data_IF_941438603458
#
_entry.id   IF_941438603458
#
_cell.length_a   1.000
_cell.length_b   1.000
_cell.length_c   1.000
_cell.angle_alpha   90.00
_cell.angle_beta   90.00
_cell.angle_gamma   90.00
#
_symmetry.space_group_name_H-M   'P 1'
#
loop_
_entity.id
_entity.type
_entity.pdbx_description
1 polymer ?
#
# COMPACT_ATOMS: atom_id res chain seq x y z
N UNK A 1 -26.22 5.91 -2.06
CA UNK A 1 -25.18 5.36 -2.12
C UNK A 1 -24.81 4.04 -2.55
N UNK A 2 -24.16 3.86 -4.06
CA UNK A 2 -24.17 2.19 -4.18
C UNK A 2 -22.15 2.15 -3.80
N UNK A 3 -22.24 1.42 -2.39
CA UNK A 3 -20.56 1.48 -2.25
C UNK A 3 -20.70 -0.03 -2.29
N UNK A 4 -19.35 -0.17 -2.54
CA UNK A 4 -18.83 -1.93 -2.55
C UNK A 4 -18.44 -2.10 -0.77
N UNK A 5 -18.93 -3.05 -0.49
CA UNK A 5 -18.27 -3.50 1.10
C UNK A 5 -16.89 -3.25 0.94
N UNK A 6 -16.47 -4.15 -0.29
CA UNK A 6 -14.77 -4.17 -0.72
C UNK A 6 -14.04 -4.60 -2.08
N UNK A 7 -13.27 -3.24 -2.50
CA UNK A 7 -13.38 -2.67 -3.51
C UNK A 7 -11.64 -2.86 -3.80
N UNK A 8 -10.95 -3.24 -4.91
CA UNK A 8 -9.61 -3.28 -4.91
C UNK A 8 -9.02 -2.23 -5.31
N UNK A 9 -10.08 -1.35 -6.46
CA UNK A 9 -10.40 -0.12 -7.06
C UNK A 9 -10.30 1.25 -5.93
N UNK A 10 -8.95 1.22 -5.37
CA UNK A 10 -9.46 2.55 -4.44
C UNK A 10 -7.74 2.96 -4.29
N UNK A 11 -7.60 4.50 -3.96
CA UNK A 11 -6.38 5.09 -4.03
C UNK A 11 -5.45 4.65 -2.68
N UNK A 12 -5.77 3.98 -1.80
CA UNK A 12 -5.16 2.65 -0.79
C UNK A 12 -4.37 1.53 -1.70
N UNK A 13 -5.00 1.17 -2.32
CA UNK A 13 -4.29 -0.34 -2.82
C UNK A 13 -4.00 0.26 -3.81
N UNK A 14 -4.24 1.37 -4.81
CA UNK A 14 -3.26 1.87 -5.64
C UNK A 14 -1.69 2.44 -5.19
N UNK A 15 -1.60 2.46 -4.17
CA UNK A 15 -0.94 3.14 -3.22
C UNK A 15 0.28 2.02 -2.93
N UNK A 16 -0.51 1.11 -2.13
CA UNK A 16 0.20 -0.32 -1.66
C UNK A 16 1.11 -0.95 -3.16
N UNK A 17 0.43 -0.81 -4.16
CA UNK A 17 0.71 -1.43 -5.60
C UNK A 17 2.39 -0.65 -5.89
N UNK A 18 2.78 0.58 -4.97
CA UNK A 18 3.80 1.35 -5.11
C UNK A 18 5.08 0.44 -4.83
N UNK A 19 4.58 -0.68 -3.74
CA UNK A 19 5.79 -1.33 -3.15
C UNK A 19 5.76 -2.95 -3.81
N UNK A 20 7.28 -3.15 -3.74
CA UNK A 20 7.07 -4.48 -4.21
C UNK A 20 6.62 -5.64 -3.71
N UNK A 21 6.64 -5.55 -2.54
CA UNK A 21 6.21 -6.02 -1.00
C UNK A 21 4.87 -6.67 -1.66
N UNK A 22 4.01 -6.23 -1.80
CA UNK A 22 2.57 -6.27 -2.07
C UNK A 22 1.88 -6.21 -3.13
N UNK A 23 2.54 -8.04 -3.38
CA UNK A 23 1.73 -8.82 -4.19
C UNK A 23 0.42 -8.92 -4.56
N UNK A 24 -0.38 -9.80 -5.52
CA UNK A 24 -1.67 -9.96 -5.31
C UNK A 24 -2.21 -10.89 -4.13
N UNK A 25 -1.20 -11.90 -3.75
CA UNK A 25 -1.52 -12.45 -2.82
C UNK A 25 -2.41 -12.24 -1.40
N UNK A 26 -1.23 -10.91 -0.94
CA UNK A 26 -0.62 -10.14 -0.04
C UNK A 26 -1.79 -9.40 0.26
N UNK A 27 -2.24 -8.79 -0.80
CA UNK A 27 -3.16 -7.90 -0.88
C UNK A 27 -4.74 -8.44 -0.83
N UNK A 28 -4.78 -9.67 -1.59
CA UNK A 28 -6.22 -10.04 -1.16
C UNK A 28 -6.42 -10.85 0.05
N UNK A 29 -5.12 -11.53 0.96
CA UNK A 29 -5.20 -11.68 2.27
C UNK A 29 -5.57 -10.43 2.59
N UNK A 30 -5.10 -9.42 2.62
CA UNK A 30 -5.51 -8.17 3.55
C UNK A 30 -6.93 -7.71 3.43
N UNK A 31 -7.43 -7.61 2.05
CA UNK A 31 -9.06 -7.67 1.69
C UNK A 31 -9.99 -8.75 2.35
N UNK A 32 -9.54 -9.97 2.52
CA UNK A 32 -10.29 -11.05 3.01
C UNK A 32 -10.25 -10.71 4.42
N UNK A 33 -8.90 -10.30 5.53
CA UNK A 33 -9.27 -10.02 6.31
C UNK A 33 -10.00 -8.25 7.09
N UNK A 34 -9.63 -7.57 6.42
CA UNK A 34 -10.14 -6.34 6.20
C UNK A 34 -10.87 -5.15 5.12
N UNK A 35 -12.13 -5.23 5.71
CA UNK A 35 -13.43 -5.32 4.32
C UNK A 35 -12.90 -3.68 4.02
N UNK A 36 -12.34 -3.55 2.75
CA UNK A 36 -11.75 -1.93 2.58
C UNK A 36 -12.74 -1.65 1.36
N UNK A 37 -14.00 -0.58 1.23
CA UNK A 37 -14.24 -0.17 0.60
C UNK A 37 -13.86 0.80 -0.90
N UNK A 38 -14.49 0.89 -1.56
CA UNK A 38 -14.84 2.38 -2.19
C UNK A 38 -15.77 3.09 -2.52
N UNK A 39 -15.53 4.60 -2.80
CA UNK A 39 -16.14 5.84 -3.12
C UNK A 39 -16.57 5.37 -5.07
N UNK A 40 -17.65 6.35 -4.99
CA UNK A 40 -17.72 6.46 -6.56
C UNK A 40 -16.45 6.93 -7.36
N UNK A 41 -15.73 8.18 -6.29
CA UNK A 41 -14.22 8.72 -6.69
C UNK A 41 -13.20 7.75 -6.23
N UNK A 42 -13.45 6.09 -6.36
CA UNK A 42 -12.24 5.63 -5.73
C UNK A 42 -11.25 6.20 -4.60
N UNK A 43 -12.20 6.38 -3.51
CA UNK A 43 -11.66 7.12 -2.25
C UNK A 43 -11.81 5.62 -1.57
N UNK A 44 -10.44 5.26 -0.72
CA UNK A 44 -10.95 4.09 -0.14
C UNK A 44 -11.72 4.23 1.63
N UNK A 45 -12.71 3.38 1.84
CA UNK A 45 -13.42 3.40 3.08
C UNK A 45 -13.02 2.13 3.87
N UNK A 46 -12.39 2.47 4.82
CA UNK A 46 -12.35 1.41 5.89
C UNK A 46 -13.29 1.51 6.83
N UNK A 47 -14.23 0.27 7.02
CA UNK A 47 -15.35 -0.19 7.52
C UNK A 47 -14.77 -1.14 8.94
N UNK A 48 -15.64 -0.30 9.67
CA UNK A 48 -15.24 -0.87 11.20
C UNK A 48 -16.90 -1.68 11.50
N UNK A 49 -16.35 -2.67 11.44
CA UNK A 49 -17.16 -4.29 11.57
C UNK A 49 -17.46 -4.66 13.12
N UNK A 50 -18.31 -4.71 14.02
CA UNK A 50 -18.33 -5.13 15.26
C UNK A 50 -18.33 -6.87 15.44
N UNK A 51 -18.13 -7.50 16.53
CA UNK A 51 -18.31 -8.78 16.72
C UNK A 51 -19.41 -9.69 16.22
N UNK A 52 -20.60 -9.22 15.86
CA UNK A 52 -21.54 -9.23 14.85
C UNK A 52 -21.41 -9.26 13.31
N UNK A 53 -20.60 -8.98 13.13
CA UNK A 53 -20.36 -8.60 11.48
C UNK A 53 -20.70 -7.49 11.02
N UNK A 54 -21.50 -7.30 11.91
CA UNK A 54 -21.96 -5.31 11.06
C UNK A 54 -21.39 -4.30 11.40
N UNK A 55 -21.83 -3.42 10.04
CA UNK A 55 -20.67 -2.19 9.91
C UNK A 55 -21.57 -1.57 10.68
N UNK A 56 -20.97 -0.64 11.64
CA UNK A 56 -21.33 0.29 12.69
C UNK A 56 -20.68 1.79 11.93
N UNK A 57 -19.48 2.13 11.53
CA UNK A 57 -19.21 2.99 10.86
C UNK A 57 -18.09 2.92 9.87
N UNK A 58 -17.38 3.90 9.57
CA UNK A 58 -16.75 3.77 8.35
C UNK A 58 -15.57 4.78 7.79
N UNK A 59 -15.03 4.94 8.47
CA UNK A 59 -13.47 6.01 7.43
C UNK A 59 -13.15 5.92 6.30
N UNK A 60 -13.86 7.35 5.57
CA UNK A 60 -13.49 7.57 4.14
C UNK A 60 -12.04 8.66 4.35
N UNK A 61 -11.50 8.52 3.12
CA UNK A 61 -10.29 9.20 2.98
C UNK A 61 -9.86 9.40 1.60
N UNK A 62 -9.64 10.75 1.38
CA UNK A 62 -9.48 11.34 0.49
C UNK A 62 -7.86 11.21 -0.07
N UNK A 63 -7.08 10.69 -0.62
CA UNK A 63 -5.76 10.50 -0.67
C UNK A 63 -5.10 10.56 -2.11
N UNK A 64 -3.94 11.28 -2.44
CA UNK A 64 -2.73 10.48 -3.12
C UNK A 64 -2.65 8.84 -3.17
N UNK A 65 -3.07 8.41 -4.52
CA UNK A 65 -2.67 7.16 -4.91
C UNK A 65 -0.86 6.77 -5.31
N UNK A 66 -0.27 8.09 -5.76
CA UNK A 66 1.05 7.43 -5.64
C UNK A 66 2.17 7.75 -4.00
N UNK A 67 1.84 9.21 -4.00
CA UNK A 67 2.25 9.41 -2.41
C UNK A 67 2.38 8.82 -0.90
N UNK A 68 0.82 8.39 -0.86
CA UNK A 68 0.30 7.93 0.26
C UNK A 68 -0.34 9.01 1.07
N UNK A 69 -0.18 10.65 0.40
CA UNK A 69 -0.62 11.45 1.37
C UNK A 69 -2.06 11.79 1.35
N UNK A 70 -2.58 12.37 2.70
CA UNK A 70 -4.01 12.39 2.87
C UNK A 70 -3.72 13.85 3.00
N UNK A 71 -5.46 14.10 2.27
CA UNK A 71 -6.09 15.24 2.08
C UNK A 71 -6.95 16.42 2.24
N UNK A 72 -8.25 15.03 2.92
CA UNK A 72 -9.14 14.98 3.54
C UNK A 72 -9.61 13.47 4.45
N UNK A 73 -10.65 13.90 5.19
CA UNK A 73 -11.43 12.66 5.54
C UNK A 73 -12.45 13.21 5.41
N UNK A 74 -13.47 11.73 6.06
CA UNK A 74 -14.75 11.89 6.20
C UNK A 74 -15.54 10.69 6.58
N UNK A 75 -16.47 10.65 7.29
CA UNK A 75 -17.08 9.52 8.34
C UNK A 75 -18.40 9.13 7.92
N UNK A 76 -18.87 8.07 7.77
CA UNK A 76 -19.43 7.20 7.40
C UNK A 76 -20.03 6.91 8.82
N UNK A 77 -21.44 7.27 9.31
CA UNK A 77 -22.04 6.19 10.21
C UNK A 77 -22.74 5.64 9.94
N UNK A 78 -23.34 4.62 11.07
CA UNK A 78 -25.11 3.77 10.73
C UNK A 78 -25.28 4.44 12.07
N UNK A 79 -26.89 4.91 11.45
CA UNK A 79 -27.36 5.68 12.28
C UNK A 79 -28.04 4.26 13.68
N UNK A 80 -27.92 5.25 15.04
CA UNK A 80 -28.38 3.95 16.07
C UNK A 80 -27.15 2.68 16.22
N UNK A 81 -26.12 3.19 15.80
CA UNK A 81 -25.06 1.78 16.20
C UNK A 81 -23.87 2.27 16.85
N UNK A 82 -23.71 1.84 18.11
CA UNK A 82 -22.59 1.96 19.10
C UNK A 82 -21.58 1.61 17.88
N UNK A 83 -20.19 2.69 17.68
CA UNK A 83 -19.27 2.51 16.91
C UNK A 83 -18.31 1.50 17.45
N UNK A 84 -17.42 1.14 16.73
CA UNK A 84 -16.40 0.07 17.05
C UNK A 84 -15.24 0.02 16.30
N UNK A 85 -13.88 -0.83 17.22
CA UNK A 85 -12.62 -0.49 16.67
C UNK A 85 -12.61 -1.05 15.33
N UNK A 86 -11.80 -0.68 14.03
CA UNK A 86 -11.41 -1.20 12.91
C UNK A 86 -10.60 -2.79 13.29
N UNK A 87 -11.28 -3.43 12.64
CA UNK A 87 -10.83 -5.18 12.77
C UNK A 87 -11.11 -5.89 14.39
N UNK A 88 -12.38 -5.30 14.69
CA UNK A 88 -12.73 -5.73 15.71
C UNK A 88 -13.52 -7.17 15.76
N UNK A 89 -14.37 -7.14 14.54
CA UNK A 89 -14.63 -8.29 13.84
C UNK A 89 -13.59 -9.58 13.94
N UNK A 90 -11.84 -9.25 14.13
CA UNK A 90 -11.01 -10.47 14.17
C UNK A 90 -11.06 -10.61 15.18
N UNK A 91 -11.12 -10.24 16.74
CA UNK A 91 -11.21 -10.85 17.87
C UNK A 91 -11.63 -12.19 18.42
N UNK A 92 -12.62 -12.59 17.66
CA UNK A 92 -13.34 -13.57 17.85
C UNK A 92 -13.27 -14.60 16.90
N UNK A 93 -12.33 -14.61 16.06
CA UNK A 93 -11.50 -15.64 14.52
C UNK A 93 -10.32 -15.95 15.66
N UNK A 94 -9.54 -14.83 16.49
CA UNK A 94 -7.95 -15.05 17.07
C UNK A 94 -7.87 -15.01 18.19
N UNK A 95 -8.85 -15.77 19.37
CA UNK A 95 -9.41 -15.33 20.72
C UNK A 95 -7.64 -15.42 21.31
N UNK A 96 -6.64 -15.94 21.08
CA UNK A 96 -5.40 -16.45 21.85
C UNK A 96 -4.16 -15.41 21.39
N UNK A 97 -4.78 -14.72 19.93
CA UNK A 97 -3.61 -13.87 18.99
C UNK A 97 -3.54 -11.81 20.04
N UNK A 98 -2.02 -12.23 20.03
CA UNK A 98 -1.54 -10.32 20.58
C UNK A 98 -2.14 -9.14 19.62
N UNK A 99 -2.87 -8.56 20.33
CA UNK A 99 -3.26 -7.26 19.41
C UNK A 99 -2.50 -6.22 19.61
N UNK A 100 -2.29 -6.13 18.42
CA UNK A 100 -1.70 -4.94 17.87
C UNK A 100 -2.43 -3.11 17.75
N UNK A 101 -2.58 -2.91 18.64
CA UNK A 101 -3.44 -1.35 18.58
C UNK A 101 -3.27 -0.29 18.11
N UNK A 102 -3.58 0.41 16.96
CA UNK A 102 -2.92 1.70 16.56
C UNK A 102 -3.69 2.82 16.22
N UNK A 103 -3.27 3.86 16.16
CA UNK A 103 -4.71 5.24 15.69
C UNK A 103 -5.41 5.06 14.28
N UNK A 104 -4.96 4.95 13.71
CA UNK A 104 -5.21 5.24 12.19
C UNK A 104 -5.47 3.35 11.50
N UNK A 105 -6.26 3.56 10.96
CA UNK A 105 -7.01 2.44 9.85
C UNK A 105 -5.75 1.95 8.90
N UNK A 106 -5.29 2.94 8.24
CA UNK A 106 -4.52 2.64 7.39
C UNK A 106 -3.07 1.86 7.86
N UNK A 107 -2.74 2.27 8.44
CA UNK A 107 -1.46 1.86 9.92
C UNK A 107 -1.48 0.45 10.21
N UNK A 108 -3.16 0.02 10.68
CA UNK A 108 -3.58 -0.84 11.01
C UNK A 108 -3.59 -1.85 9.35
N UNK A 109 -4.14 -1.52 8.25
CA UNK A 109 -4.05 -2.88 7.18
C UNK A 109 -3.09 -2.83 6.41
N UNK A 110 -1.93 -1.64 6.75
CA UNK A 110 -0.56 -1.83 6.16
C UNK A 110 0.13 -2.86 6.32
N UNK A 111 0.69 -2.71 8.09
CA UNK A 111 0.78 -3.88 9.49
C UNK A 111 0.70 -4.89 9.29
N UNK A 112 -0.61 -5.25 8.33
CA UNK A 112 -1.35 -6.68 8.61
C UNK A 112 -0.84 -7.38 7.32
N UNK A 113 -0.42 -6.36 6.48
CA UNK A 113 0.42 -7.48 5.15
C UNK A 113 1.78 -7.85 5.68
N UNK A 114 2.44 -7.47 6.78
CA UNK A 114 3.62 -8.06 7.32
C UNK A 114 3.59 -8.97 8.11
N UNK A 115 4.60 -10.15 8.24
CA UNK A 115 4.58 -11.39 8.55
C UNK A 115 5.10 -11.25 10.15
N UNK A 116 3.80 -10.42 10.57
CA UNK A 116 3.81 -9.93 12.40
C UNK A 116 2.93 -10.99 13.21
N UNK A 117 3.28 -11.51 14.39
CA UNK A 117 2.67 -12.09 15.29
C UNK A 117 1.39 -11.32 15.98
N UNK A 118 1.13 -10.37 14.95
CA UNK A 118 -0.12 -9.94 15.81
C UNK A 118 -1.74 -9.74 14.94
N UNK A 119 -2.83 -9.57 15.58
CA UNK A 119 -3.82 -8.69 14.84
C UNK A 119 -4.38 -7.63 14.92
N UNK A 120 -4.20 -7.18 14.16
CA UNK A 120 -3.87 -5.46 13.93
C UNK A 120 -5.49 -4.55 13.88
N UNK A 121 -5.22 -3.67 14.84
CA UNK A 121 -6.47 -2.94 14.91
C UNK A 121 -6.19 -1.57 15.35
N UNK A 122 -7.38 -0.62 14.93
CA UNK A 122 -7.51 0.62 14.96
C UNK A 122 -8.76 1.36 16.00
N UNK A 123 -8.30 1.96 16.62
CA UNK A 123 -9.05 3.05 17.43
C UNK A 123 -10.04 4.19 16.31
N UNK A 124 -9.06 4.65 15.13
CA UNK A 124 -9.47 5.44 14.13
C UNK A 124 -9.69 6.73 14.88
N UNK A 125 -11.02 7.45 14.77
CA UNK A 125 -10.88 8.96 15.42
C UNK A 125 -10.93 9.00 16.21
N UNK A 126 -9.48 10.34 16.46
CA UNK A 126 -9.51 10.83 18.28
C UNK A 126 -8.67 10.67 19.09
N UNK A 127 -8.89 11.31 20.48
CA UNK A 127 -7.66 10.58 21.36
C UNK A 127 -8.85 9.18 21.66
N UNK A 128 -8.61 7.73 21.70
CA UNK A 128 -8.95 6.84 21.98
C UNK A 128 -9.79 6.55 23.19
N UNK A 129 -11.20 6.72 23.80
CA UNK A 129 -11.40 6.72 24.84
C UNK A 129 -11.49 5.48 25.15
N UNK A 130 -11.77 5.66 27.12
CA UNK A 130 -11.76 4.46 27.51
C UNK A 130 -12.74 2.92 27.00
N UNK A 131 -13.85 3.94 26.52
CA UNK A 131 -14.73 2.71 26.42
C UNK A 131 -14.50 2.24 25.31
N UNK A 132 -14.28 2.94 24.15
CA UNK A 132 -13.33 2.00 23.03
C UNK A 132 -12.21 1.13 23.17
N UNK A 133 -12.00 1.03 24.21
CA UNK A 133 -11.05 -0.07 24.48
C UNK A 133 -11.62 -1.38 25.35
N UNK A 134 -12.77 -1.14 25.82
CA UNK A 134 -13.49 -2.42 26.77
C UNK A 134 -13.86 -3.73 25.93
N UNK A 135 -13.86 -3.44 24.26
CA UNK A 135 -13.66 -5.16 23.59
C UNK A 135 -12.19 -5.88 23.35
N UNK A 136 -11.07 -5.36 24.41
CA UNK A 136 -9.73 -5.69 24.64
C UNK A 136 -9.83 -5.78 25.88
N UNK A 137 -10.73 -6.26 26.82
CA UNK A 137 -10.60 -6.84 27.89
C UNK A 137 -10.14 -8.11 28.00
N UNK A 138 -9.32 -8.77 28.94
CA UNK A 138 -8.71 -10.54 28.77
C UNK A 138 -7.68 -10.50 27.69
N UNK A 139 -7.64 -9.48 26.05
CA UNK A 139 -6.88 -10.13 25.56
C UNK A 139 -5.38 -8.98 25.67
N UNK A 140 -4.22 -9.97 25.43
CA UNK A 140 -2.77 -9.21 25.41
C UNK A 140 -2.66 -8.18 24.09
N UNK A 141 -2.49 -6.59 24.83
CA UNK A 141 -2.56 -5.42 23.94
C UNK A 141 -1.20 -4.75 23.74
N UNK A 142 -1.05 -4.91 22.58
CA UNK A 142 0.55 -4.53 22.34
C UNK A 142 -0.14 -2.80 21.41
N UNK A 143 0.43 -2.11 22.34
CA UNK A 143 0.18 -0.23 21.70
C UNK A 143 1.31 0.10 20.77
N UNK A 144 0.98 0.81 19.44
CA UNK A 144 2.23 1.71 19.02
C UNK A 144 1.44 2.82 18.66
N UNK A 145 2.35 3.69 19.45
CA UNK A 145 1.31 5.33 19.55
C UNK A 145 2.51 5.62 17.90
N UNK A 146 1.48 6.68 17.58
CA UNK A 146 2.77 7.88 16.73
C UNK A 146 3.24 8.23 17.17
N UNK A 147 4.14 8.65 16.54
CA UNK A 147 5.16 9.62 17.63
C UNK A 147 5.36 10.79 18.08
N UNK A 148 5.64 10.80 19.55
CA UNK A 148 5.18 12.37 20.05
C UNK A 148 3.95 11.71 20.74
N UNK A 149 3.02 10.43 20.42
CA UNK A 149 2.10 10.48 21.60
C UNK A 149 1.42 8.96 22.57
N UNK A 150 3.27 8.63 22.94
CA UNK A 150 3.52 7.76 23.39
C UNK A 150 2.85 7.81 25.17
N UNK A 151 2.81 9.06 25.88
CA UNK A 151 2.19 9.44 27.16
C UNK A 151 0.95 9.72 27.03
N UNK A 152 0.39 10.29 26.34
CA UNK A 152 -0.96 10.44 25.75
C UNK A 152 -2.06 8.78 25.54
N UNK A 153 -1.26 7.77 25.21
CA UNK A 153 -1.45 6.51 25.20
C UNK A 153 -1.64 6.33 26.50
N UNK A 154 -0.06 6.39 27.08
CA UNK A 154 -0.42 5.90 28.78
C UNK A 154 -1.30 6.25 29.29
N UNK A 155 -1.90 7.54 29.93
CA UNK A 155 -2.57 8.07 30.46
C UNK A 155 -3.63 6.94 29.79
N UNK A 156 -4.48 7.00 28.32
CA UNK A 156 -5.67 6.33 28.45
C UNK A 156 -5.73 5.19 28.72
N UNK A 157 -4.70 4.24 28.55
CA UNK A 157 -5.08 2.87 28.57
C UNK A 157 -5.03 2.63 30.29
N UNK A 158 -3.59 3.37 30.96
CA UNK A 158 -4.33 3.15 32.61
C UNK A 158 -5.31 3.77 33.16
N UNK A 159 -6.02 4.60 32.44
CA UNK A 159 -8.24 4.47 32.97
C UNK A 159 -8.53 3.16 32.51
N UNK A 160 -8.28 2.50 31.74
CA UNK A 160 -9.15 1.84 31.77
C UNK A 160 -9.05 0.37 32.66
N UNK A 161 -9.20 -0.06 33.63
CA UNK A 161 -9.21 -1.41 34.75
C UNK A 161 -8.87 -2.52 33.92
N UNK A 162 -8.16 -3.39 34.38
CA UNK A 162 -7.89 -4.80 34.21
C UNK A 162 -7.44 -5.00 32.96
N UNK A 163 -7.18 -3.91 32.12
CA UNK A 163 -6.71 -4.06 30.80
C UNK A 163 -5.00 -4.56 30.39
N UNK A 164 -4.82 -5.37 29.95
CA UNK A 164 -3.69 -6.00 30.15
C UNK A 164 -3.05 -5.65 28.40
N UNK A 165 -1.83 -4.44 28.74
CA UNK A 165 -1.34 -3.90 27.78
C UNK A 165 0.03 -3.51 27.95
N UNK A 166 1.21 -3.51 26.64
CA UNK A 166 2.53 -3.08 26.72
C UNK A 166 2.58 -1.43 25.49
N UNK A 167 3.06 -0.84 25.95
CA UNK A 167 3.30 0.43 24.53
C UNK A 167 4.50 0.53 23.76
N UNK A 168 4.61 0.41 22.87
CA UNK A 168 5.81 0.42 22.37
C UNK A 168 6.40 1.56 22.09
N UNK A 169 7.71 1.72 22.36
CA UNK A 169 8.12 3.14 22.05
C UNK A 169 9.35 3.15 21.34
N UNK A 170 8.95 2.27 20.12
CA UNK A 170 9.98 2.11 18.78
C UNK A 170 9.90 3.41 18.25
N UNK A 171 8.46 4.30 17.83
CA UNK A 171 8.35 5.49 17.35
C UNK A 171 9.05 6.87 18.17
N UNK A 172 9.09 6.54 19.14
CA UNK A 172 9.71 7.70 20.21
C UNK A 172 11.66 7.72 20.11
N UNK A 173 12.04 6.58 19.85
CA UNK A 173 13.12 5.88 19.75
C UNK A 173 13.68 5.85 18.18
N UNK A 174 13.30 6.13 17.44
CA UNK A 174 13.13 6.29 15.62
C UNK A 174 13.80 7.86 15.63
N UNK A 175 14.93 7.57 15.11
CA UNK A 175 15.92 8.73 14.69
C UNK A 175 15.30 9.41 13.18
N UNK A 176 14.17 8.69 12.78
CA UNK A 176 13.57 8.71 11.35
C UNK A 176 12.26 9.55 11.60
N UNK A 177 12.43 10.47 10.10
CA UNK A 177 11.29 11.50 9.53
C UNK A 177 9.67 10.71 9.78
N UNK A 178 9.54 9.46 9.59
CA UNK A 178 8.75 9.03 9.93
C UNK A 178 7.27 9.32 11.09
N UNK A 179 6.08 9.16 10.85
CA UNK A 179 5.33 9.72 12.07
C UNK A 179 4.18 8.32 12.21
N UNK A 180 4.69 7.38 11.87
CA UNK A 180 3.85 5.86 12.15
C UNK A 180 4.66 4.71 11.70
N UNK A 181 4.62 4.00 12.48
CA UNK A 181 4.57 2.51 12.52
C UNK A 181 5.05 1.84 10.58
N UNK A 182 3.54 2.05 10.11
CA UNK A 182 3.13 1.67 8.79
C UNK A 182 4.57 2.63 8.13
N UNK A 183 5.06 4.21 8.48
CA UNK A 183 5.60 4.78 7.17
C UNK A 183 6.83 4.47 7.62
N UNK A 184 7.65 3.90 8.67
CA UNK A 184 8.86 3.45 9.00
C UNK A 184 9.34 2.32 8.52
N UNK A 185 7.98 1.14 8.49
CA UNK A 185 7.92 0.13 7.84
C UNK A 185 8.00 0.47 6.20
N UNK A 186 7.12 0.80 5.62
CA UNK A 186 7.43 1.44 4.17
C UNK A 186 8.66 1.96 3.42
N UNK A 187 8.67 3.17 4.73
CA UNK A 187 10.15 3.41 4.18
C UNK A 187 11.42 2.52 3.80
N UNK A 188 11.38 1.41 4.30
CA UNK A 188 12.00 0.71 4.08
C UNK A 188 11.88 -0.84 2.81
N UNK A 189 10.82 -0.42 2.30
CA UNK A 189 10.27 -1.28 0.92
C UNK A 189 11.02 -0.65 0.29
N UNK A 190 11.24 -1.84 -0.98
CA UNK A 190 12.17 -1.47 -2.28
C UNK A 190 10.53 -1.21 -3.08
N UNK A 191 10.56 0.35 -3.73
CA UNK A 191 9.57 0.87 -4.78
C UNK A 191 9.58 0.05 -5.74
N UNK A 192 8.49 0.16 -6.40
CA UNK A 192 8.08 -0.51 -8.34
C UNK A 192 8.94 0.73 -8.93
N UNK A 193 9.39 0.05 -9.78
CA UNK A 193 10.13 0.64 -10.68
C UNK A 193 8.86 1.82 -11.66
N UNK A 194 9.48 2.59 -12.21
CA UNK A 194 8.50 4.03 -13.06
C UNK A 194 8.39 2.86 -14.86
N UNK A 195 7.80 2.98 -15.33
CA UNK A 195 7.73 2.57 -17.08
C UNK A 195 9.10 2.88 -17.36
N UNK A 196 9.53 3.86 -17.44
CA UNK A 196 11.06 4.26 -17.55
C UNK A 196 12.21 3.23 -17.16
N UNK A 197 12.00 3.12 -15.94
CA UNK A 197 12.66 2.37 -15.22
C UNK A 197 12.56 0.95 -15.30
N UNK A 198 11.32 0.44 -15.80
CA UNK A 198 11.46 -1.06 -16.34
C UNK A 198 11.81 -1.27 -17.66
N UNK A 199 11.32 0.09 -18.39
CA UNK A 199 11.94 -0.16 -19.92
C UNK A 199 13.84 0.05 -20.13
N UNK A 200 14.40 0.78 -19.00
CA UNK A 200 15.80 0.34 -18.72
C UNK A 200 16.24 -0.66 -18.72
N UNK A 201 15.70 -1.41 -17.28
CA UNK A 201 15.86 -3.24 -17.09
C UNK A 201 15.53 -3.90 -17.89
N UNK A 202 14.15 -3.82 -19.19
CA UNK A 202 14.44 -4.66 -20.34
C UNK A 202 15.66 -4.59 -21.39
N UNK A 203 15.72 -3.12 -21.66
CA UNK A 203 17.09 -2.87 -22.33
C UNK A 203 18.48 -3.64 -21.68
N UNK A 204 18.90 -3.60 -20.32
CA UNK A 204 19.64 -3.73 -19.69
C UNK A 204 19.47 -5.24 -20.08
N UNK A 205 19.11 -6.26 -19.74
CA UNK A 205 18.33 -7.44 -19.88
C UNK A 205 18.34 -8.12 -21.42
N UNK A 206 18.49 -7.41 -21.86
CA UNK A 206 18.82 -7.36 -23.52
C UNK A 206 20.13 -7.68 -23.95
N UNK A 207 20.71 -6.18 -23.70
CA UNK A 207 22.37 -6.08 -23.96
C UNK A 207 22.86 -5.40 -22.42
N UNK A 208 23.87 -6.07 -21.99
CA UNK A 208 24.34 -5.84 -20.73
C UNK A 208 25.10 -4.78 -21.10
N UNK A 209 25.93 -4.72 -22.13
CA UNK A 209 26.35 -3.03 -22.61
C UNK A 209 25.49 -1.85 -22.35
N UNK A 210 24.55 -1.91 -21.93
CA UNK A 210 23.70 -0.72 -21.80
C UNK A 210 24.09 -0.30 -20.50
N UNK A 211 23.96 -1.42 -19.37
CA UNK A 211 24.25 -0.93 -18.10
C UNK A 211 25.31 -0.48 -17.51
N UNK A 212 26.77 -1.24 -18.46
CA UNK A 212 28.07 -0.17 -18.73
C UNK A 212 27.80 0.49 -18.93
N UNK A 213 27.18 1.35 -20.18
CA UNK A 213 27.27 2.53 -21.03
C UNK A 213 26.79 3.62 -20.11
N UNK A 214 25.51 3.22 -18.90
CA UNK A 214 24.73 4.04 -18.27
C UNK A 214 25.74 4.47 -17.16
N UNK A 215 26.51 3.83 -16.58
CA UNK A 215 27.54 3.87 -15.86
C UNK A 215 28.22 4.60 -15.86
N UNK A 216 29.21 4.16 -17.23
CA UNK A 216 30.38 4.72 -17.71
C UNK A 216 30.05 6.38 -17.85
N UNK A 217 28.64 6.62 -18.60
CA UNK A 217 28.67 8.06 -18.75
C UNK A 217 27.84 8.65 -17.78
N UNK A 218 27.49 8.04 -17.16
CA UNK A 218 26.74 8.82 -15.65
C UNK A 218 25.11 9.09 -16.54
N UNK A 219 24.77 8.44 -16.91
CA UNK A 219 23.56 8.84 -18.05
C UNK A 219 22.15 8.80 -16.84
N UNK A 220 21.17 9.87 -16.75
CA UNK A 220 19.92 9.61 -16.15
C UNK A 220 18.99 10.09 -17.06
N UNK A 221 18.19 8.78 -16.27
CA UNK A 221 16.63 8.47 -17.44
C UNK A 221 15.90 9.53 -17.23
N UNK A 222 15.77 9.96 -18.49
CA UNK A 222 14.44 11.20 -18.70
C UNK A 222 13.32 10.76 -19.04
N UNK A 223 12.93 9.81 -19.34
CA UNK A 223 11.55 9.23 -19.85
C UNK A 223 11.66 7.91 -21.13
N UNK A 224 10.47 7.89 -21.59
CA UNK A 224 9.81 7.04 -22.92
C UNK A 224 9.95 7.61 -23.91
N UNK A 225 10.44 7.75 -25.42
CA UNK A 225 9.33 8.14 -26.35
C UNK A 225 8.78 6.97 -27.43
N UNK A 226 7.77 7.10 -27.56
CA UNK A 226 7.34 6.21 -28.55
C UNK A 226 7.99 6.27 -30.49
N UNK A 227 8.10 5.54 -30.59
CA UNK A 227 8.67 5.42 -32.06
C UNK A 227 8.07 5.87 -33.13
N UNK A 228 6.58 5.36 -32.87
CA UNK A 228 6.11 6.68 -33.62
C UNK A 228 5.97 7.92 -34.28
N UNK A 229 6.64 8.68 -33.09
CA UNK A 229 6.80 10.32 -33.22
C UNK A 229 8.37 10.69 -34.01
N UNK A 230 9.04 9.77 -34.71
CA UNK A 230 10.13 10.32 -34.96
C UNK A 230 9.67 10.85 -36.48
N UNK A 231 9.43 11.35 -36.45
CA UNK A 231 9.53 13.00 -37.74
C UNK A 231 10.80 13.38 -37.30
N UNK A 232 11.52 13.43 -38.37
CA UNK A 232 13.25 14.36 -38.18
C UNK A 232 13.13 15.12 -38.05
N UNK A 233 13.28 15.87 -36.81
CA UNK A 233 14.18 17.27 -36.56
C UNK A 233 13.94 17.55 -34.98
N UNK A 234 15.42 18.21 -34.61
CA UNK A 234 15.73 18.80 -33.12
C UNK A 234 15.87 17.86 -32.51
N UNK A 235 17.43 17.67 -32.44
CA UNK A 235 18.17 18.03 -31.35
C UNK A 235 17.78 18.53 -29.65
N UNK A 236 17.82 17.78 -28.82
CA UNK A 236 17.67 18.52 -27.74
C UNK A 236 18.23 19.65 -27.30
N UNK A 237 17.90 20.72 -26.78
CA UNK A 237 18.96 21.62 -25.67
C UNK A 237 19.30 21.06 -24.64
N UNK A 238 21.07 21.20 -24.08
CA UNK A 238 20.72 21.13 -23.05
C UNK A 238 20.84 22.30 -22.04
N UNK A 239 20.03 22.04 -20.82
CA UNK A 239 20.19 22.98 -19.83
C UNK A 239 20.99 23.46 -18.75
N UNK A 240 21.73 23.92 -18.17
CA UNK A 240 22.84 23.62 -17.23
C UNK A 240 21.79 23.63 -15.52
N UNK A 241 22.34 22.70 -14.85
CA UNK A 241 22.23 21.96 -13.73
C UNK A 241 22.34 23.26 -12.23
N UNK A 242 21.57 23.69 -12.03
CA UNK A 242 21.31 24.71 -10.76
C UNK A 242 21.25 23.57 -9.27
N UNK A 243 22.01 24.01 -8.76
CA UNK A 243 22.15 22.72 -7.36
C UNK A 243 21.76 24.05 -5.97
N UNK A 244 20.84 23.61 -5.11
CA UNK A 244 21.16 23.22 -3.95
C UNK A 244 19.94 22.80 -3.05
N UNK A 245 19.69 21.68 -2.31
CA UNK A 245 18.99 21.68 -0.79
C UNK A 245 19.43 20.63 -0.40
N UNK A 246 20.09 20.83 0.87
CA UNK A 246 20.14 19.48 1.99
C UNK A 246 18.90 19.77 2.52
N UNK A 247 17.83 18.54 2.42
CA UNK A 247 16.71 18.61 2.91
C UNK A 247 16.37 16.70 3.25
N UNK A 248 16.09 16.58 4.35
CA UNK A 248 16.12 14.99 4.99
C UNK A 248 15.49 13.81 4.06
N UNK A 249 16.41 13.11 3.13
CA UNK A 249 16.92 11.80 2.84
C UNK A 249 15.73 11.21 3.12
N UNK A 250 14.83 10.95 3.76
CA UNK A 250 13.49 10.47 4.14
C UNK A 250 12.31 10.68 3.34
N UNK A 251 12.42 12.11 3.39
CA UNK A 251 11.26 13.01 2.99
C UNK A 251 11.24 13.27 1.20
N UNK A 252 12.40 13.20 0.84
CA UNK A 252 12.67 13.41 -0.45
C UNK A 252 12.47 11.78 -1.16
N UNK A 253 12.66 11.14 -0.67
CA UNK A 253 12.26 9.80 -0.98
C UNK A 253 10.66 9.69 -1.21
N UNK A 254 9.54 10.20 -0.53
CA UNK A 254 8.36 10.46 -0.64
C UNK A 254 7.33 11.31 -1.54
N UNK A 255 8.44 12.85 -1.67
CA UNK A 255 8.54 13.84 -2.31
C UNK A 255 8.71 13.00 -4.04
N UNK A 256 9.81 12.08 -4.16
CA UNK A 256 9.85 11.80 -5.61
C UNK A 256 8.87 10.60 -6.04
N UNK A 257 7.50 10.79 -5.48
CA UNK A 257 6.39 9.94 -5.82
C UNK A 257 5.31 10.81 -6.77
N UNK A 258 6.14 11.75 -7.60
CA UNK A 258 5.32 12.48 -8.57
C UNK A 258 5.49 12.27 -9.89
N UNK A 259 6.43 11.08 -9.88
CA UNK A 259 5.95 10.00 -11.52
C UNK A 259 5.20 9.17 -10.98
N UNK A 260 4.43 8.92 -12.38
CA UNK A 260 3.40 8.18 -12.32
C UNK A 260 4.34 6.63 -12.39
N UNK A 261 4.18 5.94 -11.33
CA UNK A 261 4.48 4.65 -11.12
C UNK A 261 3.56 3.37 -11.88
N UNK A 262 4.13 2.14 -12.37
CA UNK A 262 3.63 1.30 -13.24
C UNK A 262 2.65 0.58 -11.97
N UNK A 263 1.36 0.72 -12.10
CA UNK A 263 0.40 0.13 -11.43
C UNK A 263 -0.36 -1.23 -11.82
N UNK A 264 -0.27 -1.80 -13.19
CA UNK A 264 -0.24 -3.33 -13.66
C UNK A 264 -1.66 -3.03 -14.15
N UNK A 265 -2.38 -1.84 -13.41
CA UNK A 265 -4.11 -2.32 -13.94
C UNK A 265 -4.50 -2.48 -15.38
N UNK A 266 -4.56 -3.87 -15.41
CA UNK A 266 -5.79 -4.01 -16.94
C UNK A 266 -6.77 -4.59 -16.31
N UNK A 267 -8.11 -3.79 -16.52
CA UNK A 267 -9.43 -3.94 -16.12
C UNK A 267 -10.00 -4.99 -16.76
N UNK A 268 -9.22 -5.73 -17.91
CA UNK A 268 -9.57 -6.99 -18.33
C UNK A 268 -8.63 -8.16 -18.48
N UNK A 269 -7.93 -7.66 -16.88
CA UNK A 269 -6.92 -9.05 -16.42
C UNK A 269 -7.67 -10.57 -16.01
N UNK A 270 -9.06 -10.74 -15.92
CA UNK A 270 -9.72 -11.98 -15.70
C UNK A 270 -9.75 -12.35 -17.20
N UNK A 271 -9.99 -11.96 -17.83
CA UNK A 271 -10.24 -12.54 -19.38
C UNK A 271 -9.21 -13.56 -20.11
N UNK A 272 -7.83 -13.49 -19.95
CA UNK A 272 -6.34 -13.89 -20.46
C UNK A 272 -6.18 -15.09 -19.87
N UNK A 273 -5.94 -16.00 -21.05
CA UNK A 273 -5.75 -17.35 -20.20
C UNK A 273 -4.31 -17.50 -19.92
N UNK A 274 -3.38 -16.75 -20.13
CA UNK A 274 -1.98 -16.61 -19.86
C UNK A 274 -1.63 -15.60 -19.40
N UNK A 275 -2.40 -14.75 -19.06
CA UNK A 275 -2.10 -13.52 -18.41
C UNK A 275 -2.03 -14.00 -17.02
N UNK A 276 -1.06 -14.05 -16.79
CA UNK A 276 -0.49 -14.70 -15.61
C UNK A 276 -0.73 -14.42 -14.06
N UNK A 277 -1.92 -15.52 -13.71
CA UNK A 277 -2.23 -14.88 -12.34
C UNK A 277 -1.56 -14.28 -11.34
N UNK A 278 -1.89 -12.67 -11.24
CA UNK A 278 -0.99 -11.69 -10.88
C UNK A 278 -1.77 -10.12 -10.97
N UNK A 279 -2.53 -9.59 -10.27
CA UNK A 279 -2.79 -7.96 -10.00
C UNK A 279 -1.95 -7.04 -10.61
N UNK A 280 -0.57 -7.24 -10.94
CA UNK A 280 0.13 -6.34 -11.33
C UNK A 280 1.18 -6.76 -12.92
N UNK A 281 0.38 -7.66 -13.74
CA UNK A 281 0.57 -7.60 -15.25
C UNK A 281 1.29 -7.79 -15.76
N UNK A 282 2.95 -7.56 -15.47
CA UNK A 282 4.28 -7.28 -15.89
C UNK A 282 5.26 -8.07 -15.56
N UNK A 283 5.39 -8.37 -14.28
CA UNK A 283 6.51 -9.02 -13.83
C UNK A 283 6.33 -10.98 -13.85
N UNK A 284 6.73 -11.52 -14.81
CA UNK A 284 7.04 -12.93 -15.21
C UNK A 284 7.39 -13.35 -14.00
N UNK A 285 6.95 -13.84 -13.09
CA UNK A 285 7.60 -15.17 -12.11
C UNK A 285 8.19 -16.31 -12.78
N UNK A 286 7.43 -16.80 -14.08
CA UNK A 286 8.40 -17.78 -14.89
C UNK A 286 8.96 -17.46 -15.67
N UNK A 287 9.55 -16.73 -16.00
CA UNK A 287 10.74 -15.91 -16.70
C UNK A 287 11.57 -15.28 -16.45
N UNK A 288 11.13 -14.84 -15.51
CA UNK A 288 12.40 -14.02 -14.36
C UNK A 288 12.25 -12.46 -14.80
N UNK A 289 11.33 -12.30 -14.81
CA UNK A 289 11.60 -10.51 -16.21
C UNK A 289 10.84 -9.93 -16.14
N UNK A 290 10.42 -8.76 -16.87
CA UNK A 290 9.43 -7.91 -16.80
C UNK A 290 9.17 -7.65 -18.77
N UNK A 291 7.99 -7.72 -18.33
CA UNK A 291 7.13 -8.11 -19.76
C UNK A 291 6.43 -6.64 -20.07
N UNK A 292 5.58 -6.23 -21.57
CA UNK A 292 5.43 -5.50 -22.01
C UNK A 292 3.47 -5.24 -21.62
N UNK A 293 3.42 -3.76 -21.23
CA UNK A 293 1.86 -3.71 -20.85
C UNK A 293 1.38 -3.91 -22.66
N UNK A 294 -0.09 -4.68 -22.15
CA UNK A 294 -0.67 -4.38 -23.53
C UNK A 294 -0.24 -5.78 -24.29
N UNK A 295 1.23 -6.37 -24.65
CA UNK A 295 1.46 -7.32 -25.42
C UNK A 295 1.47 -8.69 -24.83
N UNK A 296 0.37 -9.69 -24.78
CA UNK A 296 0.43 -10.80 -24.26
C UNK A 296 1.94 -11.95 -24.96
N UNK A 297 2.82 -11.20 -25.33
CA UNK A 297 3.82 -12.15 -26.00
C UNK A 297 5.08 -12.54 -24.89
N UNK A 298 4.65 -13.76 -24.32
CA UNK A 298 5.27 -14.66 -23.59
C UNK A 298 6.21 -14.97 -24.10
N UNK A 299 6.39 -14.91 -25.75
CA UNK A 299 7.53 -15.90 -26.51
C UNK A 299 7.39 -17.18 -26.49
N UNK A 300 6.06 -17.77 -25.91
CA UNK A 300 5.87 -19.32 -26.55
C UNK A 300 4.24 -18.91 -27.48
N UNK A 301 4.68 -18.97 -28.79
CA UNK A 301 3.82 -19.10 -29.71
C UNK A 301 3.08 -20.61 -28.95
N UNK A 302 1.43 -20.67 -29.40
CA UNK A 302 0.73 -21.70 -29.00
C UNK A 302 1.03 -22.82 -29.46
N UNK A 303 1.21 -23.38 -29.08
CA UNK A 303 1.30 -25.36 -29.95
C UNK A 303 0.04 -25.54 -29.43
N UNK A 304 -1.11 -25.17 -30.88
CA UNK A 304 -2.55 -25.84 -31.23
C UNK A 304 -2.35 -27.24 -31.02
N UNK A 305 -2.96 -27.93 -30.23
CA UNK A 305 -3.24 -29.35 -30.37
C UNK A 305 -3.69 -29.80 -31.93
N UNK A 306 -3.41 -30.56 -32.36
CA UNK A 306 -4.16 -30.85 -33.72
C UNK A 306 -5.22 -31.00 -33.43
N UNK A 307 -6.27 -30.78 -34.37
CA UNK A 307 -7.83 -30.93 -34.43
C UNK A 307 -7.57 -32.41 -34.57
N UNK A 308 -8.55 -33.08 -33.53
CA UNK A 308 -9.06 -34.43 -33.67
C UNK A 308 -9.90 -34.35 -35.09
N UNK A 309 -9.79 -34.97 -35.85
CA UNK A 309 -10.56 -35.90 -36.70
C UNK A 309 -11.65 -36.52 -36.34
#
# INVERSE_FOLDING_TARGET
>A
MKTEITSFDNAFFKYLCNFIWFNQDRLEAMMKRYPIGATNQGEPIFWHINTEHKITNGHIITMDSETGKVYDDSWYYQDERPTCLFGEHLLDAFPSQTVALVKDEMTAAIMSGFPTPYIWLATGKGKATPTNLLPLLGKSVVVFPDKGEYGKWQETLQSVPDLHFHISDVMEKSQSGCYTIAQMVLSQQALRPTEAEAALMRMEDANPNIALLVKALDLELVGISSTSNITKDKTPRTRPASGKAKEDSAVQSILLAQEVRWHGRNLECHKCKLSHEGINGTYCGKLHRYVEYGKGDCGLEAEIPPRAE
#
